data_IF_123440744689
#
_entry.id   IF_123440744689
#
_cell.length_a   1.000
_cell.length_b   1.000
_cell.length_c   1.000
_cell.angle_alpha   90.00
_cell.angle_beta   90.00
_cell.angle_gamma   90.00
#
_symmetry.space_group_name_H-M   'P 1'
#
loop_
_entity.id
_entity.type
_entity.pdbx_description
1 polymer ?
#
# COMPACT_ATOMS: atom_id res chain seq x y z
N UNK A 1 14.23 -20.44 56.32
CA UNK A 1 14.07 -21.25 55.39
C UNK A 1 12.91 -21.71 53.94
N UNK A 2 12.04 -21.85 55.00
CA UNK A 2 10.61 -22.80 54.31
C UNK A 2 9.91 -22.11 53.03
N UNK A 3 9.87 -20.45 53.76
CA UNK A 3 9.04 -19.53 53.18
C UNK A 3 9.74 -19.09 51.83
N UNK A 4 10.80 -19.11 51.66
CA UNK A 4 11.58 -18.15 50.56
C UNK A 4 11.76 -19.45 49.41
N UNK A 5 12.01 -20.53 49.57
CA UNK A 5 11.70 -21.74 48.60
C UNK A 5 10.12 -22.22 47.86
N UNK A 6 9.02 -21.35 48.73
CA UNK A 6 8.41 -21.38 48.41
C UNK A 6 7.36 -20.64 47.37
N UNK A 7 8.09 -19.71 47.88
CA UNK A 7 7.98 -17.79 46.66
C UNK A 7 8.57 -18.71 45.42
N UNK A 8 10.15 -18.52 45.38
CA UNK A 8 10.70 -18.86 44.23
C UNK A 8 9.98 -20.23 43.30
N UNK A 9 9.55 -20.81 43.56
CA UNK A 9 8.49 -22.24 42.78
C UNK A 9 7.75 -21.60 42.31
N UNK A 10 6.70 -20.62 42.65
CA UNK A 10 5.46 -19.90 42.37
C UNK A 10 6.27 -18.37 41.07
N UNK A 11 7.20 -18.43 40.98
CA UNK A 11 7.93 -17.35 40.34
C UNK A 11 7.75 -17.82 38.89
N UNK A 12 8.61 -19.26 38.93
CA UNK A 12 9.03 -20.02 38.21
C UNK A 12 7.94 -21.02 37.19
N UNK A 13 6.83 -21.34 38.00
CA UNK A 13 5.65 -22.11 37.68
C UNK A 13 5.19 -20.99 36.88
N UNK A 14 4.85 -19.86 37.10
CA UNK A 14 4.33 -17.98 36.92
C UNK A 14 5.26 -17.86 35.12
N UNK A 15 6.62 -17.62 35.81
CA UNK A 15 7.21 -18.04 33.97
C UNK A 15 6.94 -18.74 33.03
N UNK A 16 7.00 -20.29 33.61
CA UNK A 16 6.65 -21.18 32.96
C UNK A 16 5.23 -21.15 31.82
N UNK A 17 4.79 -20.95 32.94
CA UNK A 17 3.01 -21.01 32.12
C UNK A 17 3.14 -19.38 31.49
N UNK A 18 3.29 -18.54 31.32
CA UNK A 18 3.45 -17.29 30.68
C UNK A 18 4.46 -17.92 29.10
N UNK A 19 5.44 -18.32 29.30
CA UNK A 19 6.38 -18.98 28.29
C UNK A 19 5.30 -19.80 27.14
N UNK A 20 4.68 -21.02 27.84
CA UNK A 20 3.51 -22.02 27.31
C UNK A 20 2.47 -21.14 26.61
N UNK A 21 1.93 -19.92 27.17
CA UNK A 21 0.43 -19.40 26.95
C UNK A 21 1.07 -18.26 25.24
N UNK A 22 2.10 -17.80 25.51
CA UNK A 22 2.85 -16.83 24.66
C UNK A 22 3.39 -17.97 23.27
N UNK A 23 3.93 -19.22 23.71
CA UNK A 23 4.54 -19.85 22.60
C UNK A 23 2.77 -20.34 21.90
N UNK A 24 1.79 -20.94 22.41
CA UNK A 24 0.71 -21.07 21.51
C UNK A 24 -0.02 -20.35 20.82
N UNK A 25 -0.04 -19.18 21.90
CA UNK A 25 -0.48 -17.69 21.24
C UNK A 25 0.08 -17.72 19.60
N UNK A 26 1.78 -17.50 19.85
CA UNK A 26 2.50 -17.64 18.86
C UNK A 26 2.31 -18.34 17.47
N UNK A 27 1.90 -19.67 17.65
CA UNK A 27 2.15 -20.86 16.89
C UNK A 27 0.40 -20.68 15.92
N UNK A 28 -0.55 -20.64 16.82
CA UNK A 28 -1.64 -20.39 16.77
C UNK A 28 -1.79 -18.91 15.77
N UNK A 29 -1.17 -17.96 16.08
CA UNK A 29 -1.53 -16.62 15.48
C UNK A 29 -0.40 -16.56 13.88
N UNK A 30 0.53 -17.12 13.47
CA UNK A 30 1.16 -17.69 12.34
C UNK A 30 0.64 -18.66 11.60
N UNK A 31 -0.47 -19.92 12.45
CA UNK A 31 -1.01 -21.00 11.60
C UNK A 31 -2.49 -20.27 10.61
N UNK A 32 -2.97 -19.10 11.51
CA UNK A 32 -4.21 -18.67 10.99
C UNK A 32 -3.93 -17.09 9.94
N UNK A 33 -2.36 -16.42 10.10
CA UNK A 33 -1.73 -16.23 9.01
C UNK A 33 -1.62 -16.46 7.71
N UNK A 34 -1.46 -17.86 8.00
CA UNK A 34 -1.04 -18.64 6.64
C UNK A 34 -2.26 -19.21 5.79
N UNK A 35 -3.20 -19.77 6.71
CA UNK A 35 -4.35 -19.88 6.33
C UNK A 35 -5.20 -18.91 5.69
N UNK A 36 -5.14 -17.35 6.17
CA UNK A 36 -5.65 -16.79 5.56
C UNK A 36 -4.95 -15.55 3.95
N UNK A 37 -3.75 -15.96 4.08
CA UNK A 37 -3.02 -15.40 2.69
C UNK A 37 -3.42 -16.30 1.74
N UNK A 38 -3.46 -17.96 2.10
CA UNK A 38 -4.14 -19.22 1.10
C UNK A 38 -5.90 -18.58 1.28
N UNK A 39 -6.52 -18.51 1.58
CA UNK A 39 -7.94 -17.63 1.29
C UNK A 39 -7.53 -16.77 0.39
N UNK A 40 -7.00 -15.79 0.62
CA UNK A 40 -6.54 -14.85 -0.50
C UNK A 40 -6.35 -15.15 -1.59
N UNK A 41 -5.63 -16.06 -1.83
CA UNK A 41 -5.01 -16.52 -2.84
C UNK A 41 -5.78 -17.27 -3.56
N UNK A 42 -6.36 -17.91 -3.02
CA UNK A 42 -7.96 -18.95 -3.59
C UNK A 42 -8.52 -17.86 -4.23
N UNK A 43 -9.22 -16.37 -3.86
CA UNK A 43 -10.36 -15.29 -3.85
C UNK A 43 -9.26 -14.73 -5.25
N UNK A 44 -8.32 -14.60 -5.68
CA UNK A 44 -7.59 -13.81 -6.72
C UNK A 44 -8.18 -14.33 -8.12
N UNK A 45 -8.93 -13.72 -8.86
CA UNK A 45 -9.89 -14.48 -10.24
C UNK A 45 -9.05 -13.79 -11.61
N UNK A 46 -9.56 -14.13 -12.29
CA UNK A 46 -8.91 -13.99 -13.62
C UNK A 46 -7.50 -13.73 -14.08
N UNK A 47 -7.57 -12.63 -14.48
CA UNK A 47 -6.12 -11.51 -15.03
C UNK A 47 -5.20 -11.49 -13.55
N UNK A 48 -6.13 -11.31 -12.54
CA UNK A 48 -4.90 -11.18 -11.16
C UNK A 48 -4.08 -12.20 -11.27
N UNK A 49 -5.06 -13.64 -10.69
CA UNK A 49 -4.15 -14.33 -10.65
C UNK A 49 -3.57 -15.13 -11.53
N UNK A 50 -3.93 -15.08 -12.94
CA UNK A 50 -3.11 -15.40 -14.01
C UNK A 50 -1.49 -14.36 -13.81
N UNK A 51 -1.48 -13.04 -13.53
CA UNK A 51 -0.42 -12.39 -13.02
C UNK A 51 0.55 -12.54 -12.53
N UNK A 52 -0.06 -13.09 -11.30
CA UNK A 52 0.33 -13.99 -9.79
C UNK A 52 1.15 -15.09 -10.07
N UNK A 53 0.81 -16.09 -11.07
CA UNK A 53 1.14 -17.20 -11.42
C UNK A 53 2.02 -17.40 -11.97
N UNK A 54 1.81 -16.21 -12.87
CA UNK A 54 3.02 -16.44 -14.11
C UNK A 54 4.35 -15.81 -13.72
N UNK A 55 3.92 -14.45 -12.43
CA UNK A 55 5.85 -13.57 -11.59
C UNK A 55 5.91 -14.83 -10.79
N UNK A 56 5.37 -15.64 -10.18
CA UNK A 56 5.16 -16.66 -9.34
C UNK A 56 6.41 -17.34 -10.02
N UNK A 57 6.44 -18.15 -11.29
CA UNK A 57 7.20 -19.31 -11.91
C UNK A 57 8.12 -18.62 -12.35
N UNK A 58 8.77 -17.21 -12.87
CA UNK A 58 9.39 -16.55 -13.56
C UNK A 58 10.54 -16.26 -12.45
N UNK A 59 10.15 -15.62 -10.73
CA UNK A 59 10.78 -15.77 -9.52
C UNK A 59 11.45 -16.89 -9.50
N UNK A 60 10.53 -17.75 -9.36
CA UNK A 60 11.32 -19.38 -8.78
C UNK A 60 12.53 -19.83 -9.75
N UNK A 61 12.15 -19.48 -11.24
CA UNK A 61 12.88 -20.11 -12.64
C UNK A 61 14.31 -18.98 -11.77
N UNK A 62 14.38 -17.67 -11.77
CA UNK A 62 15.35 -16.89 -11.74
C UNK A 62 15.88 -17.10 -10.49
N UNK A 63 15.28 -17.59 -9.02
CA UNK A 63 15.94 -17.95 -7.53
C UNK A 63 16.72 -19.56 -8.15
N UNK A 64 16.44 -19.93 -8.96
CA UNK A 64 15.99 -21.47 -8.63
C UNK A 64 15.63 -22.15 -7.64
N UNK A 65 14.08 -21.82 -7.15
CA UNK A 65 13.16 -22.24 -6.76
C UNK A 65 12.01 -22.96 -7.30
N UNK A 66 11.54 -23.94 -6.62
CA UNK A 66 10.21 -24.64 -7.25
C UNK A 66 9.14 -24.64 -6.40
N UNK A 67 8.90 -23.75 -5.37
CA UNK A 67 7.59 -23.21 -4.86
C UNK A 67 6.74 -23.68 -5.77
N UNK A 68 5.26 -23.52 -5.69
CA UNK A 68 3.93 -23.87 -5.94
C UNK A 68 3.81 -21.72 -6.23
N UNK A 69 2.83 -21.17 -6.88
CA UNK A 69 2.25 -20.15 -6.74
C UNK A 69 1.61 -19.34 -5.50
N UNK A 70 1.17 -20.99 -4.49
CA UNK A 70 0.25 -20.16 -3.47
C UNK A 70 1.52 -20.37 -2.43
N UNK A 71 2.41 -20.94 -2.25
CA UNK A 71 3.68 -20.90 -1.62
C UNK A 71 4.05 -19.64 -1.76
N UNK A 72 4.52 -18.70 -2.93
CA UNK A 72 5.49 -17.56 -2.74
C UNK A 72 3.84 -16.43 -2.44
N UNK A 73 3.10 -16.75 -2.24
CA UNK A 73 2.12 -15.74 -2.16
C UNK A 73 1.75 -15.52 -0.45
N UNK A 74 2.23 -16.81 -0.28
CA UNK A 74 2.16 -16.95 1.61
C UNK A 74 3.47 -16.13 1.58
N UNK A 75 4.75 -16.29 1.34
CA UNK A 75 5.94 -15.92 1.31
C UNK A 75 5.89 -14.54 0.80
N UNK A 76 5.17 -13.63 0.67
CA UNK A 76 5.00 -12.28 0.65
C UNK A 76 5.13 -11.77 1.95
N UNK A 77 5.17 -10.52 2.22
CA UNK A 77 5.31 -9.55 3.11
C UNK A 77 3.61 -9.36 3.49
N UNK A 78 2.85 -9.03 4.34
CA UNK A 78 1.76 -8.32 4.50
C UNK A 78 1.81 -7.08 3.92
N UNK A 79 2.62 -6.40 3.75
CA UNK A 79 2.28 -5.09 2.54
C UNK A 79 2.86 -5.51 1.66
N UNK A 80 3.53 -6.26 0.88
CA UNK A 80 3.58 -6.54 -0.64
C UNK A 80 2.20 -7.44 -1.05
N UNK A 81 1.80 -8.34 -0.01
CA UNK A 81 0.43 -8.93 -0.42
C UNK A 81 -0.45 -7.67 -0.31
N UNK A 82 -0.94 -6.61 0.75
CA UNK A 82 -1.64 -5.84 0.02
C UNK A 82 -1.88 -4.62 -1.02
N UNK A 83 -0.42 -4.47 -0.95
CA UNK A 83 -0.35 -3.80 -2.40
C UNK A 83 -0.82 -4.04 -3.70
N UNK A 84 -0.12 -5.88 -3.48
CA UNK A 84 -0.59 -6.40 -5.14
C UNK A 84 -2.05 -6.49 -5.38
N UNK A 85 -2.86 -7.10 -3.97
CA UNK A 85 -4.53 -7.05 -4.40
C UNK A 85 -4.79 -5.96 -4.43
N UNK A 86 -4.63 -4.55 -3.85
CA UNK A 86 -5.16 -3.63 -3.98
C UNK A 86 -4.88 -2.80 -5.47
N UNK A 87 -4.26 -2.89 -5.75
CA UNK A 87 -4.01 -2.62 -7.29
C UNK A 87 -4.69 -3.23 -8.14
N UNK A 88 -4.01 -4.50 -7.86
CA UNK A 88 -4.73 -5.40 -9.56
C UNK A 88 -6.42 -5.64 -9.03
N UNK A 89 -7.06 -5.50 -7.99
CA UNK A 89 -8.64 -5.31 -7.71
C UNK A 89 -8.88 -4.07 -8.40
N UNK A 90 -8.53 -3.28 -7.95
CA UNK A 90 -8.52 -1.62 -8.31
C UNK A 90 -8.81 -1.49 -9.73
N UNK A 91 -8.08 -2.13 -10.55
CA UNK A 91 -7.05 -2.39 -12.09
C UNK A 91 -8.34 -3.05 -12.81
N UNK A 92 -9.11 -4.02 -12.08
CA UNK A 92 -10.31 -5.14 -12.61
C UNK A 92 -11.29 -4.41 -12.81
N UNK A 93 -11.56 -3.32 -11.92
CA UNK A 93 -12.80 -2.43 -11.62
C UNK A 93 -12.76 -1.49 -12.38
N UNK A 94 -12.04 -0.99 -13.21
CA UNK A 94 -11.32 0.25 -13.59
C UNK A 94 -12.22 -0.39 -15.34
N UNK A 95 -13.33 0.45 -16.18
CA UNK A 95 -13.80 -0.16 -17.04
C UNK A 95 -12.29 1.44 -18.10
N UNK A 96 -11.45 0.70 -18.91
CA UNK A 96 -11.68 1.23 -20.69
C UNK A 96 -12.27 1.34 -21.31
N UNK A 97 -13.28 2.52 -20.97
CA UNK A 97 -14.13 2.71 -22.06
C UNK A 97 -13.52 4.25 -22.56
N UNK A 98 -13.78 4.36 -23.97
CA UNK A 98 -12.68 5.84 -24.90
C UNK A 98 -14.07 5.97 -25.77
N UNK A 99 -13.68 7.04 -26.20
CA UNK A 99 -14.33 7.54 -27.44
C UNK A 99 -15.20 6.82 -28.20
N UNK A 100 -14.02 5.43 -28.70
CA UNK A 100 -13.97 4.34 -29.79
C UNK A 100 -14.72 3.44 -29.54
N UNK A 101 -15.82 2.76 -30.12
CA UNK A 101 -15.85 1.36 -29.64
C UNK A 101 -14.53 0.16 -29.69
N UNK A 102 -13.47 0.67 -30.03
CA UNK A 102 -12.58 -0.02 -29.85
C UNK A 102 -11.49 -0.28 -28.57
N UNK A 103 -11.81 0.68 -27.50
CA UNK A 103 -11.34 0.48 -26.09
C UNK A 103 -12.27 -0.32 -25.56
N UNK A 104 -12.16 -1.64 -25.40
CA UNK A 104 -13.15 -2.89 -24.58
C UNK A 104 -11.63 -3.45 -23.46
N UNK A 105 -12.45 -3.27 -22.56
CA UNK A 105 -12.22 -4.53 -21.43
C UNK A 105 -11.75 -3.35 -20.17
N UNK A 106 -10.86 -3.85 -19.12
CA UNK A 106 -10.69 -2.83 -18.01
C UNK A 106 -8.52 -2.61 -17.74
N UNK A 107 -8.49 -1.81 -16.90
CA UNK A 107 -6.97 -1.67 -16.84
C UNK A 107 -6.01 -2.69 -16.53
N UNK A 108 -6.71 -3.71 -15.64
CA UNK A 108 -5.56 -4.45 -15.92
C UNK A 108 -5.32 -5.41 -16.89
N UNK A 109 -6.00 -5.37 -18.03
CA UNK A 109 -5.95 -6.06 -19.51
C UNK A 109 -4.90 -4.89 -20.00
N UNK A 110 -4.37 -3.90 -19.43
CA UNK A 110 -3.30 -3.49 -20.13
C UNK A 110 -1.69 -3.72 -19.75
N UNK A 111 -1.71 -5.22 -18.59
CA UNK A 111 -0.81 -5.77 -17.90
C UNK A 111 0.11 -6.56 -19.02
N UNK A 112 0.74 -7.10 -19.40
CA UNK A 112 1.30 -8.05 -19.60
C UNK A 112 2.22 -8.88 -19.10
N UNK A 113 3.05 -8.57 -17.81
CA UNK A 113 3.53 -8.97 -16.80
C UNK A 113 3.40 -8.54 -15.92
N UNK A 114 3.99 -9.29 -14.52
CA UNK A 114 4.31 -8.31 -12.94
C UNK A 114 6.29 -8.38 -13.27
N UNK A 115 6.52 -7.19 -13.05
CA UNK A 115 8.26 -7.32 -12.91
C UNK A 115 8.15 -7.24 -11.34
N UNK A 116 7.78 -6.39 -10.89
CA UNK A 116 8.19 -6.92 -8.94
C UNK A 116 6.63 -6.40 -8.26
N UNK A 117 6.71 -6.63 -7.38
CA UNK A 117 5.72 -5.84 -5.96
C UNK A 117 6.48 -5.31 -4.85
N UNK A 118 6.37 -3.93 -4.81
CA UNK A 118 6.77 -3.28 -3.66
C UNK A 118 6.01 -3.08 -2.58
N UNK A 119 6.17 -3.55 -1.55
CA UNK A 119 5.39 -3.28 -0.39
C UNK A 119 6.07 -2.29 0.67
N UNK A 120 5.97 -2.14 1.84
CA UNK A 120 6.88 -1.41 2.75
C UNK A 120 8.52 -1.67 2.54
N UNK A 121 9.26 -0.70 2.42
CA UNK A 121 10.52 -0.80 2.59
C UNK A 121 11.16 0.07 3.17
N UNK A 122 12.13 -0.54 4.63
CA UNK A 122 12.93 0.00 5.10
C UNK A 122 14.29 1.17 4.26
N UNK A 123 14.17 2.26 4.96
CA UNK A 123 15.15 3.51 4.25
C UNK A 123 14.10 4.07 2.82
N UNK A 124 13.42 3.37 2.14
CA UNK A 124 12.66 4.26 1.12
C UNK A 124 11.98 5.17 0.88
N UNK A 125 11.79 6.41 -0.04
CA UNK A 125 11.02 7.46 0.11
C UNK A 125 9.34 7.25 0.40
N UNK A 126 8.68 7.69 0.84
CA UNK A 126 7.22 7.62 0.92
C UNK A 126 6.43 7.20 -0.87
N UNK A 127 7.40 7.70 -1.59
CA UNK A 127 6.86 7.72 -3.09
C UNK A 127 7.38 6.50 -3.48
N UNK A 128 7.93 5.92 -3.21
CA UNK A 128 8.53 4.71 -3.70
C UNK A 128 8.32 2.97 -3.03
N UNK A 129 7.11 3.45 -2.29
CA UNK A 129 6.71 2.28 -1.30
C UNK A 129 5.37 1.96 -2.06
N UNK A 130 4.37 0.61 -1.63
CA UNK A 130 3.41 0.20 -1.85
C UNK A 130 3.04 0.48 -3.71
N UNK A 131 4.21 -0.44 -4.48
CA UNK A 131 4.76 -0.17 -5.89
C UNK A 131 4.16 -1.20 -6.87
N UNK A 132 3.53 -1.47 -7.67
CA UNK A 132 3.68 -2.63 -8.49
C UNK A 132 3.99 -2.40 -9.97
N UNK A 133 5.46 -3.04 -9.91
CA UNK A 133 6.32 -2.28 -11.48
C UNK A 133 5.95 -3.67 -12.35
N UNK A 134 5.51 -2.99 -13.39
CA UNK A 134 4.96 -4.05 -14.52
C UNK A 134 5.43 -3.94 -16.11
N UNK A 135 4.92 -4.95 -16.68
CA UNK A 135 5.70 -4.65 -18.69
C UNK A 135 3.54 -4.47 -18.82
N UNK A 136 3.70 -3.93 -19.88
CA UNK A 136 2.42 -3.04 -20.46
C UNK A 136 2.36 -4.39 -21.89
N UNK A 137 0.93 -4.51 -21.86
CA UNK A 137 0.79 -4.81 -23.38
C UNK A 137 1.15 -3.56 -24.58
N UNK A 138 1.81 -3.71 -25.84
CA UNK A 138 1.67 -2.77 -27.02
C UNK A 138 0.54 -2.18 -26.89
N UNK A 139 0.41 -0.92 -27.15
CA UNK A 139 -0.40 0.23 -27.45
C UNK A 139 -0.97 0.63 -26.33
N UNK A 140 -0.55 0.25 -24.76
CA UNK A 140 -1.21 0.77 -24.09
C UNK A 140 -1.28 2.48 -23.59
N UNK A 141 -0.08 2.81 -24.35
CA UNK A 141 -0.09 4.10 -23.67
C UNK A 141 -1.51 5.23 -24.58
N UNK A 142 -1.67 4.77 -25.58
CA UNK A 142 -2.99 5.16 -26.92
C UNK A 142 -4.03 4.73 -26.59
N UNK A 143 -4.38 3.57 -25.69
CA UNK A 143 -5.63 3.03 -24.49
C UNK A 143 -5.46 3.71 -23.83
N UNK A 144 -4.38 4.29 -23.00
CA UNK A 144 -4.50 5.27 -21.69
C UNK A 144 -5.02 6.69 -22.19
N UNK A 145 -4.56 7.05 -23.29
CA UNK A 145 -4.71 8.68 -23.84
C UNK A 145 -6.46 8.73 -24.30
N UNK A 146 -7.06 7.71 -24.70
CA UNK A 146 -8.35 7.81 -25.11
C UNK A 146 -9.28 7.53 -24.25
N UNK A 147 -9.04 7.09 -23.32
CA UNK A 147 -9.70 6.56 -22.04
C UNK A 147 -10.15 7.16 -20.90
N UNK A 148 -11.62 7.13 -20.87
CA UNK A 148 -12.51 8.68 -20.39
C UNK A 148 -11.94 8.60 -18.85
N UNK A 149 -11.39 6.99 -18.36
CA UNK A 149 -11.34 6.54 -17.15
C UNK A 149 -10.45 7.43 -16.18
N UNK A 150 -8.94 7.82 -17.21
CA UNK A 150 -8.09 8.44 -16.86
C UNK A 150 -7.30 9.58 -17.70
N UNK A 151 -6.75 10.51 -16.77
CA UNK A 151 -6.23 11.61 -17.73
C UNK A 151 -4.69 11.79 -17.59
N UNK A 152 -4.07 12.16 -18.49
CA UNK A 152 -2.56 12.66 -18.76
C UNK A 152 -1.81 13.31 -17.57
N UNK A 153 -1.59 13.73 -16.65
CA UNK A 153 -0.88 14.04 -15.53
C UNK A 153 0.68 15.06 -16.56
N UNK A 154 0.76 16.29 -15.46
CA UNK A 154 2.27 16.47 -15.63
C UNK A 154 3.33 15.77 -15.82
N UNK A 155 4.76 15.85 -16.55
CA UNK A 155 5.54 15.01 -16.86
C UNK A 155 5.93 14.76 -15.46
N UNK A 156 6.37 13.65 -14.99
CA UNK A 156 6.92 13.45 -13.44
C UNK A 156 8.21 12.43 -13.72
N UNK A 157 8.84 13.47 -14.60
CA UNK A 157 10.65 12.61 -14.35
C UNK A 157 11.35 13.22 -13.04
N UNK A 158 11.14 13.65 -12.19
CA UNK A 158 11.57 14.62 -11.05
C UNK A 158 11.35 13.16 -9.85
N UNK A 159 10.29 12.60 -9.56
CA UNK A 159 9.97 11.66 -8.62
C UNK A 159 9.87 10.39 -9.12
N UNK A 160 9.84 10.15 -10.65
CA UNK A 160 9.59 8.92 -11.31
C UNK A 160 10.65 8.73 -12.53
N UNK A 161 11.84 9.11 -12.40
CA UNK A 161 12.97 9.12 -13.03
C UNK A 161 12.85 8.32 -14.22
N UNK A 162 12.57 7.30 -14.01
CA UNK A 162 12.44 6.13 -15.65
C UNK A 162 11.48 6.23 -15.79
N UNK A 163 9.93 6.65 -15.17
CA UNK A 163 8.47 6.71 -15.87
C UNK A 163 8.21 8.40 -16.12
N UNK A 164 8.45 8.49 -16.67
CA UNK A 164 7.92 10.06 -17.21
C UNK A 164 6.62 10.25 -17.53
N UNK A 165 5.90 9.81 -18.10
CA UNK A 165 4.68 9.69 -18.23
C UNK A 165 3.48 9.23 -17.44
N UNK A 166 3.13 9.87 -16.87
CA UNK A 166 1.91 9.91 -15.70
C UNK A 166 0.68 10.00 -16.61
N UNK A 167 -0.49 9.18 -16.11
CA UNK A 167 -1.78 8.64 -16.31
C UNK A 167 -2.55 8.66 -14.71
N UNK A 168 -3.65 9.42 -14.27
CA UNK A 168 -3.90 9.35 -13.16
C UNK A 168 -5.60 8.93 -13.62
N UNK A 169 -6.01 8.07 -12.87
CA UNK A 169 -7.76 8.05 -12.58
C UNK A 169 -8.27 9.25 -12.67
N UNK A 170 -9.70 9.49 -13.36
CA UNK A 170 -10.95 10.16 -13.32
C UNK A 170 -11.24 10.10 -12.16
N UNK A 171 -12.05 11.44 -10.89
CA UNK A 171 -12.87 11.17 -10.52
C UNK A 171 -12.13 10.98 -8.62
N UNK A 172 -11.25 11.56 -8.56
CA UNK A 172 -10.66 12.15 -7.10
C UNK A 172 -10.21 10.75 -6.44
N UNK A 173 -9.63 10.77 -5.29
CA UNK A 173 -9.10 9.87 -4.44
C UNK A 173 -9.93 9.24 -3.75
N UNK A 174 -9.88 7.39 -3.20
CA UNK A 174 -8.50 6.82 -4.12
C UNK A 174 -8.39 6.73 -5.32
N UNK A 175 -7.26 7.38 -6.21
CA UNK A 175 -6.93 7.50 -7.33
C UNK A 175 -6.07 6.49 -7.72
N UNK A 176 -5.72 5.33 -8.99
CA UNK A 176 -5.15 4.79 -9.52
C UNK A 176 -4.02 5.65 -10.23
N UNK A 177 -3.14 5.63 -10.34
CA UNK A 177 -1.84 6.15 -11.60
C UNK A 177 -0.53 5.41 -12.00
N UNK A 178 -0.92 5.62 -13.19
CA UNK A 178 0.05 5.01 -14.06
C UNK A 178 1.22 6.29 -14.19
N UNK A 179 2.93 5.62 -13.86
CA UNK A 179 4.14 6.16 -13.94
C UNK A 179 4.57 5.14 -15.29
N UNK A 180 5.04 5.66 -16.64
CA UNK A 180 5.30 4.60 -18.06
C UNK A 180 6.37 5.54 -18.30
N UNK A 181 7.10 4.51 -18.60
CA UNK A 181 8.39 4.50 -19.48
C UNK A 181 8.48 5.31 -20.63
N UNK A 182 9.75 6.19 -21.10
CA UNK A 182 9.62 6.72 -22.15
C UNK A 182 9.35 5.68 -23.45
N UNK A 183 9.33 4.52 -23.85
CA UNK A 183 9.35 3.43 -24.42
C UNK A 183 7.76 2.75 -24.26
N UNK A 184 6.88 3.19 -23.69
CA UNK A 184 5.88 2.84 -23.42
C UNK A 184 6.10 1.25 -22.92
N UNK A 185 6.99 0.46 -22.76
CA UNK A 185 6.89 -0.60 -22.66
C UNK A 185 6.87 -1.18 -20.58
N UNK A 186 7.22 -0.78 -19.64
CA UNK A 186 6.89 -0.30 -18.33
C UNK A 186 6.18 0.46 -18.05
N UNK A 187 5.86 0.09 -16.98
CA UNK A 187 4.96 1.09 -15.37
C UNK A 187 5.08 0.72 -14.53
N UNK A 188 5.37 1.80 -13.94
CA UNK A 188 5.13 2.18 -12.06
C UNK A 188 3.67 2.55 -11.55
N UNK A 189 3.14 1.15 -11.15
CA UNK A 189 1.63 1.79 -10.66
C UNK A 189 1.42 1.60 -9.18
N UNK A 190 0.62 2.71 -8.59
CA UNK A 190 0.19 2.82 -7.06
C UNK A 190 -1.11 3.39 -7.19
N UNK A 191 -1.82 3.29 -6.01
CA UNK A 191 -3.18 4.28 -5.64
C UNK A 191 -2.51 5.37 -5.06
N UNK A 192 -2.93 6.16 -4.87
CA UNK A 192 -2.71 7.51 -4.25
C UNK A 192 -4.44 7.42 -3.39
N UNK A 193 -4.20 7.09 -2.08
CA UNK A 193 -5.76 7.75 -0.91
C UNK A 193 -6.14 9.46 -0.56
N UNK A 194 -4.79 10.29 -0.56
CA UNK A 194 -5.41 11.34 -0.82
C UNK A 194 -4.79 12.19 -2.00
N UNK A 195 -5.58 13.40 -2.28
CA UNK A 195 -5.31 14.28 -3.59
C UNK A 195 -4.30 14.72 -3.26
N UNK A 196 -3.53 15.19 -4.95
CA UNK A 196 -2.19 15.37 -4.92
C UNK A 196 -2.30 17.19 -5.36
N UNK A 197 -3.41 17.66 -4.95
CA UNK A 197 -3.96 19.16 -5.11
C UNK A 197 -3.05 20.13 -4.41
N UNK A 198 -2.47 21.28 -5.11
CA UNK A 198 -2.33 21.98 -4.17
C UNK A 198 -2.83 23.31 -3.63
N UNK A 199 -2.54 23.36 -2.26
CA UNK A 199 -2.02 23.19 -1.54
C UNK A 199 -1.85 22.22 -0.53
N UNK A 200 -2.73 21.04 -0.93
CA UNK A 200 -3.72 20.54 0.03
C UNK A 200 -2.90 18.92 0.59
N UNK A 201 -2.27 19.16 -0.53
CA UNK A 201 -1.08 17.97 -0.94
C UNK A 201 0.73 17.85 0.24
N UNK A 202 0.58 19.20 0.48
CA UNK A 202 1.10 19.35 1.37
C UNK A 202 0.92 19.01 3.14
N UNK A 203 -0.09 19.12 3.44
CA UNK A 203 -0.49 18.57 4.76
C UNK A 203 -1.36 18.01 4.80
N UNK A 204 -1.86 17.53 3.77
CA UNK A 204 -2.79 15.83 4.34
C UNK A 204 -2.41 14.59 4.10
N UNK A 205 -0.95 14.68 3.68
CA UNK A 205 -0.05 13.16 3.84
C UNK A 205 -0.01 12.78 3.02
N UNK A 206 -0.01 13.29 1.57
CA UNK A 206 -0.05 12.80 0.06
C UNK A 206 1.36 12.40 -0.02
N UNK A 207 2.61 12.87 0.82
CA UNK A 207 3.80 12.49 0.40
C UNK A 207 4.35 11.67 1.38
N UNK A 208 3.42 11.08 2.16
CA UNK A 208 3.86 10.28 3.52
C UNK A 208 3.69 8.61 2.38
N UNK A 209 4.37 7.65 3.07
CA UNK A 209 4.41 6.15 2.32
C UNK A 209 2.85 5.92 3.05
N UNK A 210 2.39 6.50 4.03
CA UNK A 210 0.78 5.75 4.03
C UNK A 210 -0.18 6.19 2.79
N UNK A 211 0.23 7.21 1.91
CA UNK A 211 -0.69 7.37 0.90
C UNK A 211 -0.77 6.52 0.02
N UNK A 212 -0.08 5.66 -0.22
CA UNK A 212 -0.09 4.52 -1.16
C UNK A 212 -0.25 3.10 -0.82
N UNK A 213 -0.87 2.79 0.86
CA UNK A 213 -0.97 1.59 2.10
C UNK A 213 -2.16 1.74 2.25
N UNK A 214 -3.09 0.52 1.52
CA UNK A 214 -4.39 -0.09 1.88
C UNK A 214 -4.73 -0.28 2.76
N UNK A 215 -3.88 -0.38 4.22
CA UNK A 215 -4.57 -1.16 5.27
C UNK A 215 -4.72 0.14 6.53
N UNK A 216 -4.23 1.55 6.28
CA UNK A 216 -5.11 2.35 7.31
C UNK A 216 -6.37 2.28 7.31
N UNK A 217 -7.13 2.41 7.97
CA UNK A 217 -8.65 1.80 8.53
C UNK A 217 -9.17 3.08 7.42
N UNK A 218 -8.95 4.36 7.62
CA UNK A 218 -9.43 5.66 6.05
C UNK A 218 -9.37 5.05 5.18
N UNK A 219 -8.44 5.01 4.79
CA UNK A 219 -7.66 4.73 3.23
C UNK A 219 -8.77 3.31 2.83
N UNK A 220 -8.91 1.88 3.55
CA UNK A 220 -9.30 1.00 3.29
C UNK A 220 -11.28 1.28 2.86
N UNK A 221 -11.29 2.28 3.76
CA UNK A 221 -12.71 2.31 3.41
C UNK A 221 -12.73 3.50 2.71
N UNK A 222 -12.03 4.40 1.47
CA UNK A 222 -11.87 4.84 0.90
C UNK A 222 -12.40 4.07 -0.15
N UNK A 223 -11.26 3.12 -0.09
CA UNK A 223 -11.00 1.76 -1.27
C UNK A 223 -12.43 1.26 -1.76
N UNK A 224 -12.62 0.43 -0.72
CA UNK A 224 -13.93 -0.39 -0.88
C UNK A 224 -15.12 0.37 -1.18
N UNK A 225 -15.35 2.11 -0.66
CA UNK A 225 -16.68 2.59 -1.50
C UNK A 225 -16.24 2.85 -2.80
N UNK A 226 -14.90 2.73 -3.63
CA UNK A 226 -14.45 2.97 -4.79
C UNK A 226 -14.91 1.66 -5.66
N UNK A 227 -14.25 0.97 -5.15
CA UNK A 227 -13.65 -0.57 -5.91
C UNK A 227 -13.94 -1.52 -4.91
N UNK A 228 -15.36 -2.38 -4.66
CA UNK A 228 -15.55 -3.57 -3.94
C UNK A 228 -14.90 -4.43 -3.89
N UNK A 229 -14.93 -5.63 -3.40
CA UNK A 229 -14.33 -6.71 -3.22
C UNK A 229 -12.91 -6.86 -2.77
N UNK A 230 -12.53 -6.52 -2.04
CA UNK A 230 -10.97 -6.21 -1.75
C UNK A 230 -11.53 -6.64 -0.05
N UNK A 231 -10.73 -7.53 0.51
CA UNK A 231 -11.02 -8.55 1.94
C UNK A 231 -9.88 -7.44 2.55
N UNK A 232 -10.56 -6.90 4.20
CA UNK A 232 -9.73 -6.51 5.07
C UNK A 232 -8.55 -7.60 5.87
N UNK A 233 -7.74 -8.53 5.01
CA UNK A 233 -7.41 -9.64 5.57
C UNK A 233 -6.19 -9.70 6.56
N UNK A 234 -5.34 -8.26 6.31
CA UNK A 234 -4.75 -8.00 7.63
C UNK A 234 -4.52 -7.32 8.40
N UNK A 235 -6.35 -7.09 9.04
CA UNK A 235 -7.01 -6.95 10.19
C UNK A 235 -7.12 -7.84 10.88
N UNK A 236 -6.12 -8.73 11.40
CA UNK A 236 -6.15 -10.11 12.33
C UNK A 236 -5.95 -10.29 13.54
N UNK A 237 -6.64 -10.16 14.69
CA UNK A 237 -6.51 -10.53 16.00
C UNK A 237 -7.07 -11.42 16.35
N UNK A 238 -6.70 -12.51 16.47
CA UNK A 238 -7.06 -14.03 17.29
C UNK A 238 -8.28 -13.79 18.36
N UNK A 239 -9.37 -14.27 18.52
CA UNK A 239 -10.26 -13.95 19.50
C UNK A 239 -9.63 -14.12 20.60
N UNK A 240 -8.39 -14.81 21.06
CA UNK A 240 -7.77 -14.58 22.28
C UNK A 240 -6.47 -13.41 22.62
N UNK A 241 -6.41 -12.67 21.95
CA UNK A 241 -5.48 -11.61 21.86
C UNK A 241 -6.17 -10.40 21.94
N UNK A 242 -7.84 -10.28 21.87
CA UNK A 242 -8.92 -8.84 21.99
C UNK A 242 -8.67 -8.67 23.56
N UNK A 243 -8.44 -9.98 24.08
CA UNK A 243 -8.55 -9.71 25.80
C UNK A 243 -6.93 -8.63 26.31
N UNK A 244 -5.91 -9.25 25.33
CA UNK A 244 -5.02 -8.78 25.75
C UNK A 244 -4.69 -7.15 24.83
N UNK A 245 -5.42 -6.73 23.79
CA UNK A 245 -5.72 -5.52 23.16
C UNK A 245 -6.34 -4.94 24.00
N UNK A 246 -7.41 -5.20 24.76
CA UNK A 246 -8.34 -4.86 25.51
C UNK A 246 -7.50 -4.49 26.99
N UNK A 247 -6.02 -5.14 27.26
CA UNK A 247 -5.64 -4.87 28.34
C UNK A 247 -4.97 -3.58 27.96
N UNK A 248 -3.76 -3.48 26.92
CA UNK A 248 -2.69 -3.20 26.84
C UNK A 248 -3.65 -1.49 26.44
N UNK A 249 -5.24 -1.77 25.71
CA UNK A 249 -5.71 -0.16 25.61
C UNK A 249 -6.27 0.43 27.08
N UNK A 250 -6.52 -0.62 27.67
CA UNK A 250 -7.10 -0.35 29.11
C UNK A 250 -5.52 0.15 30.00
N UNK A 251 -4.24 -0.35 29.46
CA UNK A 251 -3.37 0.10 30.10
C UNK A 251 -2.64 1.46 29.71
N UNK A 252 -2.88 2.11 28.55
CA UNK A 252 -2.85 2.89 27.55
C UNK A 252 -4.20 4.02 27.73
N UNK A 253 -4.80 4.46 28.74
CA UNK A 253 -6.01 5.10 28.95
C UNK A 253 -5.18 5.83 29.83
N UNK A 254 -4.06 6.96 29.33
CA UNK A 254 -4.33 8.39 30.16
C UNK A 254 -5.02 9.07 28.66
N UNK A 255 -6.01 9.96 29.10
CA UNK A 255 -6.79 10.84 28.75
C UNK A 255 -7.30 10.72 27.38
N UNK A 256 -9.49 10.76 27.54
CA UNK A 256 -9.74 10.99 26.17
C UNK A 256 -9.51 12.86 26.61
N UNK A 257 -8.88 13.07 25.18
CA UNK A 257 -9.05 14.49 24.44
C UNK A 257 -10.08 13.81 22.86
N UNK A 258 -10.53 14.67 22.92
CA UNK A 258 -12.44 14.73 21.87
C UNK A 258 -11.20 15.29 20.87
N UNK A 259 -11.29 14.88 19.47
CA UNK A 259 -10.64 15.70 18.13
C UNK A 259 -11.97 17.25 18.31
N UNK A 260 -11.47 18.21 19.69
CA UNK A 260 -11.91 19.41 18.30
C UNK A 260 -10.69 20.06 17.92
N UNK A 261 -10.99 20.55 17.04
CA UNK A 261 -9.74 21.01 15.93
C UNK A 261 -8.64 22.40 16.19
N UNK A 262 -7.82 21.56 16.30
CA UNK A 262 -6.68 22.33 17.29
C UNK A 262 -6.50 23.86 16.96
N UNK A 263 -6.72 24.96 17.78
CA UNK A 263 -7.21 26.36 17.57
C UNK A 263 -6.16 26.72 16.82
N UNK A 264 -4.69 26.26 16.81
CA UNK A 264 -3.23 26.83 16.00
C UNK A 264 -3.08 26.02 14.94
N UNK A 265 -3.90 25.26 14.47
CA UNK A 265 -3.86 24.40 12.89
C UNK A 265 -3.47 26.08 11.80
N UNK A 266 -2.54 25.72 10.89
CA UNK A 266 -2.67 27.25 10.20
C UNK A 266 -3.58 26.89 9.11
N UNK A 267 -4.29 28.55 9.15
CA UNK A 267 -5.76 29.09 8.33
C UNK A 267 -5.08 28.58 6.71
N UNK A 268 -5.50 28.17 5.84
CA UNK A 268 -5.04 28.14 4.42
C UNK A 268 -4.20 29.39 4.01
N UNK A 269 -4.30 30.80 4.52
CA UNK A 269 -3.81 31.72 4.19
C UNK A 269 -2.22 31.28 4.81
N UNK A 270 -2.16 31.30 5.74
CA UNK A 270 -0.98 30.94 6.84
C UNK A 270 -0.27 29.75 6.23
N UNK A 271 -0.91 28.90 5.95
CA UNK A 271 -0.41 27.47 5.18
C UNK A 271 0.57 28.24 3.94
N UNK A 272 -0.63 28.88 2.93
CA UNK A 272 0.27 29.07 1.85
C UNK A 272 1.34 30.36 1.98
N UNK A 273 1.51 31.10 2.77
CA UNK A 273 2.71 32.07 3.30
C UNK A 273 3.53 31.31 3.33
N UNK A 274 3.47 30.22 4.41
CA UNK A 274 4.69 29.05 4.58
C UNK A 274 5.09 28.54 3.82
N UNK A 275 4.54 28.16 2.75
CA UNK A 275 4.54 27.13 1.33
C UNK A 275 5.17 28.51 0.58
N UNK A 276 5.19 29.70 0.45
CA UNK A 276 5.33 30.77 -0.37
C UNK A 276 7.02 31.18 0.13
N UNK A 277 7.49 31.03 1.49
CA UNK A 277 8.37 31.52 2.68
C UNK A 277 9.54 29.68 2.43
N UNK A 278 8.85 28.54 2.42
CA UNK A 278 9.42 27.80 1.57
C UNK A 278 10.06 27.44 0.44
N UNK A 279 9.52 27.91 -0.60
CA UNK A 279 10.20 28.39 -2.21
C UNK A 279 11.26 29.20 -2.29
N UNK A 280 10.40 30.53 -1.65
CA UNK A 280 11.32 31.43 -1.75
C UNK A 280 12.60 31.78 -1.12
N UNK A 281 12.79 30.56 0.03
CA UNK A 281 14.33 30.24 0.86
C UNK A 281 14.82 29.32 0.11
N UNK A 282 14.72 28.26 -0.47
CA UNK A 282 14.79 27.42 -1.33
C UNK A 282 15.71 27.83 -3.05
N UNK A 283 14.72 28.62 -3.30
CA UNK A 283 15.18 29.13 -4.75
C UNK A 283 16.29 30.63 -4.31
N UNK A 284 16.04 31.02 -3.25
CA UNK A 284 17.32 31.78 -3.11
C UNK A 284 18.71 31.41 -2.57
N UNK A 285 18.87 30.36 -2.05
CA UNK A 285 19.71 29.37 -1.75
C UNK A 285 20.52 28.62 -2.43
N UNK A 286 19.94 28.83 -3.96
CA UNK A 286 20.03 27.87 -5.06
C UNK A 286 21.32 29.03 -5.35
N UNK A 287 21.26 30.03 -5.29
CA UNK A 287 21.71 31.50 -6.13
C UNK A 287 23.06 31.34 -5.62
N UNK A 288 23.44 31.06 -4.45
CA UNK A 288 24.45 30.84 -3.33
C UNK A 288 26.02 29.64 -3.51
N UNK A 289 25.19 29.12 -4.39
CA UNK A 289 26.05 28.00 -4.78
C UNK A 289 27.34 27.53 -5.61
N UNK A 290 27.54 28.93 -6.27
CA UNK A 290 28.63 28.93 -7.44
C UNK A 290 29.56 29.88 -7.15
N UNK A 291 30.52 29.88 -6.37
CA UNK A 291 31.90 30.56 -6.12
C UNK A 291 33.03 29.36 -5.65
#
# INVERSE_FOLDING_TARGET
MSRLIFDMRKTIYFAWLIAIVFGFASISALNVSAQKTITVYKELKGKQKALFDDWAKRQNSINGQSSSPIERFQSLSLSQGSTYQAITNALAKVKLKGRSKSTSGTAIDLISAIENIAGEEDGKGGDEQFRLYVKLDSGTLDRLEIADAFHRGKRNSFFHREYPHNYRQTGGAPSIQFSITEDGSRADIDIDYHSSSFPLALFNGHLRASNSDVRPHHNYRGYVKRWTGLSDWWNFIPEGLNTLKDFFKASTRDDHIASTGHPDAPDAESAAAAADAFFNIWLTNKDTGSA
#
